data_IF_140778022839
#
_entry.id   IF_140778022839
#
_cell.length_a   1.000
_cell.length_b   1.000
_cell.length_c   1.000
_cell.angle_alpha   90.00
_cell.angle_beta   90.00
_cell.angle_gamma   90.00
#
_symmetry.space_group_name_H-M   'P 1'
#
loop_
_entity.id
_entity.type
_entity.pdbx_description
1 polymer ?
#
# COMPACT_ATOMS: atom_id res chain seq x y z
N UNK A 1 -3.89 33.52 10.76
CA UNK A 1 -4.81 32.25 12.23
C UNK A 1 -3.50 32.23 12.63
N UNK A 2 -3.59 32.41 13.61
CA UNK A 2 -2.65 32.02 14.44
C UNK A 2 -2.76 30.21 15.09
N UNK A 3 -1.74 29.69 15.38
CA UNK A 3 -2.24 27.67 15.62
C UNK A 3 -2.21 28.08 16.80
N UNK A 4 -3.46 27.21 17.24
CA UNK A 4 -3.41 26.87 18.84
C UNK A 4 -1.58 26.57 19.93
N UNK A 5 -1.30 27.26 21.05
CA UNK A 5 -0.73 26.63 21.81
C UNK A 5 -0.38 25.20 21.60
N UNK A 6 -1.64 24.10 21.37
CA UNK A 6 -1.06 22.98 22.13
C UNK A 6 -0.72 22.52 20.28
N UNK A 7 -1.24 22.78 19.34
CA UNK A 7 -0.68 22.85 18.02
C UNK A 7 1.05 22.86 17.56
N UNK A 8 1.49 23.87 17.89
CA UNK A 8 2.84 24.13 18.26
C UNK A 8 3.44 23.67 19.34
N UNK A 9 3.25 23.13 20.32
CA UNK A 9 4.33 22.41 20.89
C UNK A 9 3.77 20.73 20.58
N UNK A 10 2.72 20.13 19.94
CA UNK A 10 2.63 18.72 19.61
C UNK A 10 3.97 18.71 18.04
N UNK A 11 3.85 19.77 17.50
CA UNK A 11 4.44 20.01 16.45
C UNK A 11 6.17 19.50 16.80
N UNK A 12 6.18 21.16 17.83
CA UNK A 12 8.03 20.77 18.51
C UNK A 12 8.35 19.66 19.11
N UNK A 13 7.18 19.06 19.57
CA UNK A 13 7.71 17.55 20.45
C UNK A 13 7.68 16.58 19.30
N UNK A 14 7.03 16.85 18.19
CA UNK A 14 7.39 15.64 17.07
C UNK A 14 8.60 15.66 16.27
N UNK A 15 8.58 17.02 16.36
CA UNK A 15 10.07 17.24 15.45
C UNK A 15 11.21 16.93 16.34
N UNK A 16 11.02 16.96 17.37
CA UNK A 16 12.27 16.84 18.56
C UNK A 16 12.76 15.77 18.71
N UNK A 17 11.43 14.46 18.59
CA UNK A 17 11.72 13.44 18.89
C UNK A 17 12.09 12.76 17.38
N UNK A 18 11.57 13.29 16.25
CA UNK A 18 12.28 12.84 15.23
C UNK A 18 13.81 12.92 15.01
N UNK A 19 14.02 14.71 15.28
CA UNK A 19 15.47 14.92 15.21
C UNK A 19 16.15 14.04 15.94
N UNK A 20 15.91 13.82 17.48
CA UNK A 20 16.42 12.62 18.40
C UNK A 20 17.23 11.24 17.28
N UNK A 21 15.33 10.69 17.28
CA UNK A 21 15.09 9.51 16.43
C UNK A 21 16.51 9.51 15.81
N UNK A 22 16.80 10.25 14.70
CA UNK A 22 17.62 10.70 13.68
C UNK A 22 18.94 10.47 14.02
N UNK A 23 19.04 11.26 15.04
CA UNK A 23 20.72 11.81 15.45
C UNK A 23 20.97 10.24 16.31
N UNK A 24 20.20 9.64 17.22
CA UNK A 24 20.40 8.07 17.88
C UNK A 24 20.67 7.18 16.47
N UNK A 25 19.63 7.28 15.32
CA UNK A 25 20.09 5.97 14.18
C UNK A 25 21.54 6.46 13.58
N UNK A 26 21.90 7.43 13.30
CA UNK A 26 23.16 7.91 12.60
C UNK A 26 24.32 7.37 13.44
N UNK A 27 24.38 7.39 14.80
CA UNK A 27 25.35 7.21 16.18
C UNK A 27 25.18 5.76 15.82
N UNK A 28 23.86 5.14 16.42
CA UNK A 28 24.12 3.25 16.24
C UNK A 28 24.74 3.02 14.49
N UNK A 29 24.77 3.52 13.82
CA UNK A 29 24.75 3.20 12.29
C UNK A 29 26.02 3.23 11.95
N UNK A 30 26.68 4.69 12.47
CA UNK A 30 28.30 4.37 12.20
C UNK A 30 28.96 3.82 13.78
N UNK A 31 28.60 3.58 15.01
CA UNK A 31 29.24 2.90 15.82
C UNK A 31 28.83 1.34 15.42
N UNK A 32 27.87 0.93 15.23
CA UNK A 32 27.82 -0.72 15.15
C UNK A 32 27.64 -0.90 13.50
N UNK A 33 27.73 -0.51 12.74
CA UNK A 33 28.02 -1.66 11.08
C UNK A 33 29.57 -0.59 10.21
N UNK A 34 30.30 -1.96 9.28
CA UNK A 34 30.97 -1.73 8.80
C UNK A 34 30.99 -0.51 7.81
N UNK A 35 31.76 0.16 7.10
CA UNK A 35 31.67 0.91 5.84
C UNK A 35 30.87 0.32 4.68
N UNK A 36 30.97 -0.68 4.29
CA UNK A 36 30.39 -1.57 3.63
C UNK A 36 29.04 -1.85 3.66
N UNK A 37 28.65 -1.85 4.82
CA UNK A 37 27.14 -2.06 5.28
C UNK A 37 26.21 -0.88 5.69
N UNK A 38 27.26 0.19 5.91
CA UNK A 38 26.90 1.85 5.45
C UNK A 38 26.54 2.23 4.72
N UNK A 39 27.66 1.52 2.87
CA UNK A 39 26.99 1.80 1.82
C UNK A 39 25.73 1.18 1.36
N UNK A 40 25.78 -0.27 2.13
CA UNK A 40 24.67 -0.89 1.39
C UNK A 40 23.05 -0.24 2.42
N UNK A 41 23.68 0.14 3.22
CA UNK A 41 22.38 0.94 3.36
C UNK A 41 21.80 2.21 2.78
N UNK A 42 22.82 2.90 2.61
CA UNK A 42 22.93 4.19 1.47
C UNK A 42 22.25 3.74 0.00
N UNK A 43 22.41 2.47 -0.61
CA UNK A 43 22.61 1.63 -2.03
C UNK A 43 20.92 1.22 -1.65
N UNK A 44 20.52 0.50 -0.58
CA UNK A 44 18.89 0.36 -0.55
C UNK A 44 18.33 1.81 -0.29
N UNK A 45 18.31 2.53 0.87
CA UNK A 45 17.70 3.60 1.09
C UNK A 45 17.36 4.54 -0.83
N UNK A 46 18.33 4.64 -1.46
CA UNK A 46 18.33 4.80 -2.74
C UNK A 46 17.41 4.33 -3.75
N UNK A 47 18.00 2.94 -3.34
CA UNK A 47 16.42 2.56 -3.71
C UNK A 47 15.15 1.72 -3.55
N UNK A 48 14.89 2.19 -2.31
CA UNK A 48 13.59 2.24 -1.98
C UNK A 48 12.98 3.62 -2.31
N UNK A 49 13.71 4.92 -2.49
CA UNK A 49 13.22 6.22 -2.85
C UNK A 49 12.83 6.05 -4.25
N UNK A 50 13.56 5.33 -5.01
CA UNK A 50 13.33 5.38 -6.18
C UNK A 50 12.08 4.66 -6.89
N UNK A 51 12.19 3.78 -6.52
CA UNK A 51 10.82 2.52 -6.25
C UNK A 51 9.39 2.98 -5.70
N UNK A 52 9.88 3.93 -4.43
CA UNK A 52 8.55 4.57 -4.00
C UNK A 52 7.79 5.64 -5.07
N UNK A 53 8.94 6.84 -4.87
CA UNK A 53 8.22 8.08 -5.75
C UNK A 53 8.45 7.54 -7.35
N UNK A 54 9.47 7.28 -8.29
CA UNK A 54 9.69 6.91 -9.24
C UNK A 54 8.79 6.16 -10.19
N UNK A 55 8.25 4.81 -9.37
CA UNK A 55 7.65 3.58 -9.97
C UNK A 55 6.68 3.23 -9.17
N UNK A 56 5.98 3.40 -8.06
CA UNK A 56 5.07 3.00 -7.08
C UNK A 56 3.56 4.29 -7.22
N UNK A 57 3.79 5.21 -6.74
CA UNK A 57 3.62 6.82 -7.43
C UNK A 57 2.76 6.54 -8.25
N UNK A 58 3.68 6.76 -9.33
CA UNK A 58 3.36 7.22 -10.91
C UNK A 58 2.24 6.06 -11.37
N UNK A 59 2.46 4.73 -10.84
CA UNK A 59 1.69 3.64 -10.86
C UNK A 59 0.73 3.66 -10.53
N UNK A 60 0.02 3.88 -9.07
CA UNK A 60 -0.93 4.23 -8.17
C UNK A 60 -1.79 5.27 -8.85
N UNK A 61 -1.09 6.27 -9.30
CA UNK A 61 -1.35 7.59 -10.18
C UNK A 61 -2.24 7.25 -11.51
N UNK A 62 -1.53 6.31 -12.46
CA UNK A 62 -2.19 6.06 -13.87
C UNK A 62 -2.98 5.05 -12.94
N UNK A 63 -2.93 3.62 -12.15
CA UNK A 63 -4.31 3.22 -11.78
C UNK A 63 -5.45 3.89 -11.29
N UNK A 64 -5.33 4.83 -10.70
CA UNK A 64 -5.98 5.74 -10.30
C UNK A 64 -6.97 6.64 -11.19
N UNK A 65 -6.18 7.28 -12.40
CA UNK A 65 -6.82 7.44 -13.80
C UNK A 65 -7.44 6.71 -14.31
N UNK A 66 -6.83 5.56 -14.84
CA UNK A 66 -7.38 4.59 -15.68
C UNK A 66 -8.68 4.05 -15.41
N UNK A 67 -8.85 3.74 -13.67
CA UNK A 67 -10.00 3.58 -12.99
C UNK A 67 -11.00 4.97 -13.39
N UNK A 68 -10.76 5.90 -12.76
CA UNK A 68 -11.71 7.28 -13.21
C UNK A 68 -12.69 7.08 -14.64
N UNK A 69 -11.38 6.81 -15.62
CA UNK A 69 -11.61 6.80 -17.13
C UNK A 69 -12.59 5.61 -17.58
N UNK A 70 -12.13 4.41 -16.82
CA UNK A 70 -12.91 3.35 -16.85
C UNK A 70 -14.36 3.29 -16.91
N UNK A 71 -14.69 4.17 -15.61
CA UNK A 71 -15.80 4.44 -14.63
C UNK A 71 -16.79 5.77 -15.59
N UNK A 72 -16.04 6.11 -16.41
CA UNK A 72 -16.76 7.20 -17.33
C UNK A 72 -16.67 6.84 -19.03
N UNK A 73 -17.29 5.70 -19.45
CA UNK A 73 -17.25 4.79 -20.90
C UNK A 73 -17.99 6.45 -21.70
N UNK A 74 -17.58 6.49 -22.65
CA UNK A 74 -17.37 7.47 -23.91
C UNK A 74 -19.57 8.01 -23.93
N UNK A 75 -19.81 9.02 -23.95
CA UNK A 75 -21.37 9.25 -24.26
C UNK A 75 -21.96 8.69 -25.61
N UNK A 76 -21.20 7.82 -26.20
CA UNK A 76 -21.65 7.29 -27.65
C UNK A 76 -21.78 5.25 -27.76
N UNK A 77 -21.85 5.18 -26.33
CA UNK A 77 -22.49 3.49 -26.23
C UNK A 77 -22.94 3.66 -24.81
N UNK A 78 -24.37 3.22 -25.49
CA UNK A 78 -25.72 2.86 -24.52
C UNK A 78 -25.65 4.15 -23.43
N UNK A 79 -26.49 4.71 -23.84
CA UNK A 79 -27.47 5.88 -23.10
C UNK A 79 -28.63 5.04 -21.89
N UNK A 80 -28.87 3.62 -22.13
CA UNK A 80 -29.90 3.43 -21.17
C UNK A 80 -29.24 2.99 -19.75
N UNK A 81 -27.96 2.45 -19.49
CA UNK A 81 -27.33 2.11 -18.34
C UNK A 81 -27.60 2.67 -17.32
N UNK A 82 -28.75 2.79 -16.51
CA UNK A 82 -29.05 3.70 -15.39
C UNK A 82 -27.85 4.03 -14.24
N UNK A 83 -27.96 5.12 -13.65
CA UNK A 83 -27.44 6.04 -13.45
C UNK A 83 -26.80 5.12 -11.88
N UNK A 84 -27.85 3.99 -11.05
CA UNK A 84 -27.24 2.95 -9.95
C UNK A 84 -26.48 2.20 -10.45
N UNK A 85 -26.18 1.87 -12.11
CA UNK A 85 -25.32 0.21 -12.53
C UNK A 85 -23.66 1.54 -12.13
N UNK A 86 -24.01 2.37 -12.51
CA UNK A 86 -22.46 3.42 -12.39
C UNK A 86 -22.21 3.40 -11.14
N UNK A 87 -22.86 3.95 -10.18
CA UNK A 87 -22.77 4.20 -8.79
C UNK A 87 -22.13 2.56 -8.20
N UNK A 88 -22.75 1.54 -8.37
CA UNK A 88 -22.09 -0.05 -7.78
C UNK A 88 -21.11 -0.53 -8.41
N UNK A 89 -20.99 -0.16 -9.69
CA UNK A 89 -20.02 -0.13 -10.80
C UNK A 89 -18.31 0.51 -10.29
N UNK A 90 -18.75 1.45 -9.75
CA UNK A 90 -17.43 2.59 -9.52
C UNK A 90 -17.08 1.92 -7.39
N UNK A 91 -18.31 2.19 -7.24
CA UNK A 91 -17.88 1.15 -5.59
C UNK A 91 -16.85 -0.09 -5.98
N UNK A 92 -17.82 -1.37 -6.75
CA UNK A 92 -16.74 -2.18 -7.05
C UNK A 92 -15.26 -2.20 -7.21
N UNK A 93 -15.06 -1.23 -8.06
CA UNK A 93 -13.75 -0.70 -8.30
C UNK A 93 -12.83 -0.32 -7.89
N UNK A 94 -13.38 0.18 -7.07
CA UNK A 94 -13.11 0.90 -5.63
C UNK A 94 -12.14 -0.52 -4.48
N UNK A 95 -13.64 -0.59 -4.24
CA UNK A 95 -13.00 -2.30 -3.42
C UNK A 95 -11.90 -2.98 -4.21
N UNK A 96 -12.14 -3.28 -4.99
CA UNK A 96 -10.45 -4.02 -6.10
C UNK A 96 -9.61 -3.06 -5.86
N UNK A 97 -9.03 -1.80 -6.52
CA UNK A 97 -8.44 -0.74 -6.23
C UNK A 97 -7.75 -0.79 -5.04
N UNK A 98 -8.60 -0.86 -4.04
CA UNK A 98 -7.89 -0.87 -2.13
C UNK A 98 -7.13 -2.16 -1.97
N UNK A 99 -8.13 -3.53 -2.54
CA UNK A 99 -7.34 -4.70 -2.48
C UNK A 99 -5.96 -4.61 -2.89
N UNK A 100 -5.94 -4.40 -4.52
CA UNK A 100 -4.57 -4.63 -5.32
C UNK A 100 -3.48 -3.65 -4.40
N UNK A 101 -3.62 -2.16 -3.93
CA UNK A 101 -3.18 -1.66 -3.24
C UNK A 101 -2.41 -2.28 -1.75
N UNK A 102 -3.19 -3.06 -0.95
CA UNK A 102 -3.21 -3.62 0.29
C UNK A 102 -1.51 -5.12 -0.26
N UNK A 103 -2.54 -5.87 -1.28
CA UNK A 103 -1.41 -7.26 -1.73
C UNK A 103 0.01 -6.24 -1.82
N UNK A 104 -0.08 -5.43 -2.75
CA UNK A 104 0.93 -4.51 -3.32
C UNK A 104 1.98 -4.06 -2.11
N UNK A 105 1.22 -3.26 -0.53
CA UNK A 105 1.94 -3.84 0.20
C UNK A 105 2.70 -4.63 0.72
N UNK A 106 1.65 -5.53 0.88
CA UNK A 106 2.58 -7.27 1.55
C UNK A 106 3.59 -7.52 1.10
N UNK A 107 3.42 -7.53 -0.49
CA UNK A 107 4.60 -8.07 -1.71
C UNK A 107 5.87 -7.08 -1.15
N UNK A 108 5.68 -5.45 -1.21
CA UNK A 108 6.97 -4.84 -0.98
C UNK A 108 7.44 -4.85 0.69
N UNK A 109 7.10 -5.84 1.03
CA UNK A 109 7.40 -6.18 3.14
C UNK A 109 8.03 -7.36 2.55
N UNK A 110 7.19 -8.33 1.96
CA UNK A 110 7.94 -9.85 2.14
C UNK A 110 8.73 -9.99 0.97
N UNK A 111 8.70 -9.36 -0.02
CA UNK A 111 9.91 -9.75 -1.16
C UNK A 111 11.19 -9.99 -0.72
N UNK A 112 11.32 -8.64 0.05
CA UNK A 112 12.67 -8.65 0.60
C UNK A 112 13.02 -10.09 2.14
N UNK A 113 12.22 -10.40 2.58
CA UNK A 113 12.36 -11.23 3.29
C UNK A 113 12.49 -12.63 2.85
N UNK A 114 11.86 -12.93 1.57
CA UNK A 114 12.30 -14.08 0.90
C UNK A 114 13.76 -14.08 -0.03
N UNK A 115 14.32 -12.77 -0.52
CA UNK A 115 15.35 -12.83 -0.56
C UNK A 115 16.45 -12.65 0.43
N UNK A 116 16.26 -12.13 1.81
CA UNK A 116 16.93 -12.34 2.57
C UNK A 116 17.31 -13.96 3.15
N UNK A 117 16.28 -14.80 3.05
CA UNK A 117 16.14 -15.93 3.36
C UNK A 117 17.28 -16.57 2.68
N UNK A 118 17.45 -16.42 1.13
CA UNK A 118 18.67 -16.86 0.11
C UNK A 118 20.01 -16.66 0.53
N UNK A 119 19.68 -15.45 1.55
CA UNK A 119 21.53 -15.63 2.12
C UNK A 119 21.46 -16.35 3.01
N UNK A 120 20.96 -16.57 3.75
CA UNK A 120 21.15 -17.65 4.94
C UNK A 120 21.03 -17.29 6.38
N UNK A 121 20.98 -17.46 7.59
CA UNK A 121 20.70 -16.62 8.31
C UNK A 121 21.34 -17.58 9.72
N UNK A 122 22.61 -16.71 10.55
CA UNK A 122 23.42 -17.12 11.23
C UNK A 122 22.42 -18.19 12.45
N UNK A 123 21.14 -17.01 12.74
CA UNK A 123 19.99 -18.33 13.63
C UNK A 123 18.88 -18.72 12.85
N UNK A 124 18.75 -19.90 13.35
CA UNK A 124 17.31 -20.88 12.59
C UNK A 124 16.39 -19.97 13.40
N UNK A 125 15.96 -19.09 14.35
CA UNK A 125 14.85 -18.66 14.48
C UNK A 125 14.81 -17.35 14.20
N UNK A 126 15.58 -16.85 13.20
CA UNK A 126 15.35 -15.73 12.11
C UNK A 126 14.93 -16.34 10.98
N UNK A 127 13.78 -15.41 10.38
CA UNK A 127 13.02 -16.27 9.09
C UNK A 127 12.69 -17.56 9.04
N UNK A 128 11.80 -18.37 9.63
CA UNK A 128 11.74 -19.38 10.14
C UNK A 128 11.11 -19.98 9.32
N UNK A 129 9.77 -19.18 8.96
CA UNK A 129 8.59 -19.35 7.91
C UNK A 129 8.88 -19.37 6.26
N UNK A 130 8.76 -20.60 5.23
CA UNK A 130 7.87 -20.10 4.00
C UNK A 130 7.36 -18.57 3.70
N UNK A 131 8.08 -17.92 3.23
CA UNK A 131 7.52 -16.33 3.42
C UNK A 131 6.73 -16.57 1.89
N UNK A 132 7.72 -17.18 0.57
CA UNK A 132 7.04 -17.17 -0.58
C UNK A 132 5.55 -18.17 -0.44
N UNK A 133 5.31 -19.15 0.34
CA UNK A 133 4.26 -19.62 0.05
C UNK A 133 3.08 -19.12 0.92
N UNK A 134 3.34 -17.98 2.19
CA UNK A 134 2.65 -17.09 2.84
C UNK A 134 2.13 -15.81 2.13
N UNK A 135 3.18 -15.79 1.03
CA UNK A 135 2.21 -14.47 0.19
C UNK A 135 1.67 -14.99 -0.78
N UNK A 136 1.75 -16.20 -1.16
CA UNK A 136 0.88 -16.50 -2.35
C UNK A 136 -0.79 -16.86 -1.10
N UNK A 137 -0.30 -17.53 0.12
CA UNK A 137 -1.61 -17.52 0.38
C UNK A 137 -2.68 -16.39 0.84
N UNK A 138 -1.84 -15.46 0.99
CA UNK A 138 -2.17 -13.86 1.46
C UNK A 138 -2.78 -13.55 0.23
N UNK A 139 -2.44 -13.35 -0.92
CA UNK A 139 -2.93 -12.85 -2.21
C UNK A 139 -4.26 -13.72 -2.16
N UNK A 140 -3.87 -14.90 -2.29
CA UNK A 140 -5.55 -15.96 -2.49
C UNK A 140 -6.85 -15.53 -1.54
N UNK A 141 -6.21 -15.04 -0.47
CA UNK A 141 -7.31 -14.77 1.03
C UNK A 141 -7.46 -13.43 0.67
N UNK A 142 -6.50 -12.30 0.48
CA UNK A 142 -7.18 -10.86 -0.37
C UNK A 142 -8.39 -10.93 -1.45
N UNK A 143 -7.62 -12.11 -2.97
CA UNK A 143 -8.90 -12.35 -3.83
C UNK A 143 -10.16 -12.98 -3.38
N UNK A 144 -10.35 -13.83 -2.62
CA UNK A 144 -11.48 -14.31 -1.82
C UNK A 144 -12.23 -13.18 -1.18
N UNK A 145 -11.66 -12.25 -0.50
CA UNK A 145 -11.99 -11.43 0.22
C UNK A 145 -12.72 -10.61 -0.09
N UNK A 146 -12.28 -9.91 -1.14
CA UNK A 146 -12.53 -8.91 -2.15
C UNK A 146 -13.50 -9.28 -2.87
N UNK A 147 -13.65 -10.46 -3.20
CA UNK A 147 -15.21 -10.86 -3.91
C UNK A 147 -15.86 -11.20 -3.68
N UNK A 148 -16.05 -11.64 -2.12
CA UNK A 148 -16.98 -11.75 -1.63
C UNK A 148 -17.56 -10.16 -1.13
N UNK A 149 -16.16 -9.45 -0.72
CA UNK A 149 -17.37 -7.78 -0.61
C UNK A 149 -17.66 -7.03 -1.31
N UNK A 150 -17.24 -7.22 -2.75
CA UNK A 150 -17.51 -7.16 -4.08
C UNK A 150 -19.00 -7.48 -4.19
N UNK A 151 -19.24 -8.67 -4.20
CA UNK A 151 -20.74 -9.59 -4.33
C UNK A 151 -21.74 -8.94 -3.46
N UNK A 152 -21.29 -9.12 -2.23
CA UNK A 152 -21.76 -8.40 -1.07
C UNK A 152 -22.26 -6.75 -1.45
N UNK A 153 -21.51 -5.78 -1.73
CA UNK A 153 -21.66 -4.65 -1.89
C UNK A 153 -22.91 -4.74 -2.94
N UNK A 154 -22.25 -5.47 -4.35
CA UNK A 154 -23.23 -5.10 -5.52
C UNK A 154 -24.99 -5.92 -4.95
N UNK A 155 -25.22 -6.72 -4.32
CA UNK A 155 -26.14 -7.27 -3.87
C UNK A 155 -26.79 -6.08 -3.28
N UNK A 156 -26.22 -5.65 -2.22
CA UNK A 156 -26.90 -4.89 -1.39
C UNK A 156 -27.90 -3.13 -1.98
N UNK A 157 -26.66 -2.80 -2.68
CA UNK A 157 -27.35 -1.48 -3.77
C UNK A 157 -28.39 -2.16 -4.65
N UNK A 158 -28.74 -3.33 -5.27
CA UNK A 158 -29.63 -3.64 -5.77
C UNK A 158 -30.84 -3.62 -4.79
N UNK A 159 -30.80 -4.29 -3.57
CA UNK A 159 -32.21 -4.24 -2.65
C UNK A 159 -32.42 -3.18 -2.22
N UNK A 160 -31.73 -1.86 -2.09
CA UNK A 160 -31.84 -0.86 -1.41
C UNK A 160 -32.72 0.17 -2.52
N UNK A 161 -33.05 -0.35 -3.28
CA UNK A 161 -34.32 0.49 -4.31
C UNK A 161 -35.38 0.70 -3.66
N UNK A 162 -36.20 1.72 -3.85
CA UNK A 162 -37.46 2.38 -3.82
C UNK A 162 -37.99 1.44 -4.83
N UNK A 163 -38.91 0.70 -4.18
CA UNK A 163 -40.14 -0.05 -5.07
C UNK A 163 -41.24 1.33 -5.30
N UNK A 164 -41.28 2.04 -6.61
CA UNK A 164 -42.10 2.59 -6.89
C UNK A 164 -43.65 1.91 -6.92
#
# INVERSE_FOLDING_TARGET
MKPSKALSIARSVLIGAGVLGLLLGAVVLVSKQSPLQIVGVALWMLGAIILHDAVLSPLVLVAAVVFRRAGRKPATASASLSARSRRTWRGVLLIIQSAVIVGAILTLIVVPEIYAKTLGTANPTILPSDYGLRLAVMWVVIAVVTALTSVVYARRSAKNSPRD
#
